data_IF_758567371178
#
_entry.id   IF_758567371178
#
_cell.length_a   1.000
_cell.length_b   1.000
_cell.length_c   1.000
_cell.angle_alpha   90.00
_cell.angle_beta   90.00
_cell.angle_gamma   90.00
#
_symmetry.space_group_name_H-M   'P 1'
#
loop_
_entity.id
_entity.type
_entity.pdbx_description
1 polymer ?
#
# COMPACT_ATOMS: atom_id res chain seq x y z
N UNK A 1 15.71 15.48 -9.01
CA UNK A 1 14.15 15.27 -9.94
C UNK A 1 13.74 14.11 -9.81
N UNK A 2 12.70 14.47 -9.11
CA UNK A 2 11.32 12.95 -8.60
C UNK A 2 10.79 12.61 -9.47
N UNK A 3 10.83 11.38 -10.06
CA UNK A 3 10.19 10.52 -11.49
C UNK A 3 8.87 9.91 -10.58
N UNK A 4 8.20 9.67 -10.99
CA UNK A 4 6.29 9.11 -11.03
C UNK A 4 7.06 7.77 -10.18
N UNK A 5 7.55 6.78 -11.12
CA UNK A 5 8.42 5.91 -10.46
C UNK A 5 8.98 5.59 -9.03
N UNK A 6 9.65 6.40 -8.84
CA UNK A 6 10.07 6.87 -6.99
C UNK A 6 8.97 6.81 -6.40
N UNK A 7 8.24 7.61 -6.89
CA UNK A 7 6.82 8.13 -6.14
C UNK A 7 5.79 7.16 -5.56
N UNK A 8 5.64 6.28 -6.61
CA UNK A 8 4.89 4.81 -6.64
C UNK A 8 5.73 3.83 -5.89
N UNK A 9 6.86 3.78 -6.24
CA UNK A 9 7.76 3.13 -5.36
C UNK A 9 7.72 3.01 -3.84
N UNK A 10 7.74 4.20 -3.48
CA UNK A 10 8.11 4.43 -1.98
C UNK A 10 6.34 4.63 -1.42
N UNK A 11 5.28 4.86 -1.66
CA UNK A 11 3.94 4.80 -1.49
C UNK A 11 3.50 3.49 -1.38
N UNK A 12 3.86 2.13 -2.53
CA UNK A 12 3.59 1.03 -2.23
C UNK A 12 4.38 0.47 -1.28
N UNK A 13 5.62 0.88 -0.99
CA UNK A 13 6.50 0.53 0.55
C UNK A 13 5.74 1.01 1.70
N UNK A 14 5.03 1.89 1.51
CA UNK A 14 4.09 2.18 3.32
C UNK A 14 3.12 1.33 2.83
N UNK A 15 2.33 1.11 1.77
CA UNK A 15 0.75 0.41 1.74
C UNK A 15 1.53 -1.09 2.22
N UNK A 16 2.37 -1.69 1.95
CA UNK A 16 2.73 -2.78 2.22
C UNK A 16 3.19 -3.11 3.93
N UNK A 17 4.07 -1.86 4.29
CA UNK A 17 3.80 -1.71 5.83
C UNK A 17 3.11 -1.51 6.77
N UNK A 18 0.93 -1.60 6.30
CA UNK A 18 0.05 -1.00 7.00
C UNK A 18 0.12 0.19 7.62
N UNK A 19 0.82 1.14 7.40
CA UNK A 19 1.19 2.00 8.52
C UNK A 19 0.60 3.68 7.30
N UNK A 20 -1.01 3.44 6.88
CA UNK A 20 -0.95 4.47 5.80
C UNK A 20 -2.85 4.70 6.13
N UNK A 21 -3.20 5.29 6.17
CA UNK A 21 -4.50 6.01 6.22
C UNK A 21 -5.20 6.58 4.82
N UNK A 22 -4.48 6.68 4.44
CA UNK A 22 -4.84 7.75 2.84
C UNK A 22 -4.03 7.78 1.98
N UNK A 23 -4.42 7.73 0.84
CA UNK A 23 -3.89 8.39 -0.62
C UNK A 23 -2.83 9.37 -0.43
N UNK A 24 -4.23 10.24 0.44
CA UNK A 24 -3.59 11.97 0.47
C UNK A 24 -2.38 12.10 1.91
N UNK A 25 -2.58 11.14 2.94
CA UNK A 25 -1.61 11.13 4.27
C UNK A 25 -0.06 10.65 3.25
N UNK A 26 0.32 9.90 2.38
CA UNK A 26 1.51 9.15 1.69
C UNK A 26 1.86 10.40 1.05
N UNK A 27 1.13 11.46 -0.10
CA UNK A 27 1.31 12.26 -0.60
C UNK A 27 1.86 12.85 0.30
N UNK A 28 1.10 13.54 0.99
CA UNK A 28 1.81 14.80 1.95
C UNK A 28 3.02 14.19 3.08
N UNK A 29 3.18 12.91 3.33
CA UNK A 29 4.25 12.24 4.41
C UNK A 29 5.85 12.53 3.15
N UNK A 30 5.53 12.07 1.44
CA UNK A 30 6.24 12.33 0.52
C UNK A 30 6.84 13.84 0.47
N UNK A 31 6.22 14.88 0.29
CA UNK A 31 6.64 15.98 0.19
C UNK A 31 7.46 16.44 1.35
N UNK A 32 6.70 16.28 2.80
CA UNK A 32 7.71 16.62 3.44
C UNK A 32 8.75 15.73 4.08
N UNK A 33 9.17 14.47 3.69
CA UNK A 33 10.60 13.83 3.34
C UNK A 33 11.32 14.59 2.74
N UNK A 34 10.75 14.93 1.33
CA UNK A 34 11.25 15.42 0.10
C UNK A 34 11.97 16.85 0.21
N UNK A 35 11.25 17.66 1.69
CA UNK A 35 11.39 18.82 1.86
C UNK A 35 10.84 19.54 0.58
N UNK A 36 9.60 19.22 -0.28
CA UNK A 36 9.17 19.75 -1.20
C UNK A 36 7.45 20.29 -0.91
N UNK A 37 7.96 22.14 -0.53
CA UNK A 37 6.61 23.17 0.05
C UNK A 37 6.21 24.00 -0.75
N UNK A 38 6.26 24.02 -2.04
CA UNK A 38 6.50 24.74 -3.19
C UNK A 38 5.11 24.05 -3.76
N UNK A 39 4.04 24.72 -3.79
CA UNK A 39 3.02 23.76 -4.76
C UNK A 39 2.92 24.15 -6.28
N UNK A 40 3.86 25.08 -6.72
CA UNK A 40 4.21 25.84 -7.96
C UNK A 40 5.20 24.70 -8.64
N UNK A 41 5.74 23.61 -7.57
CA UNK A 41 7.01 22.93 -8.42
C UNK A 41 6.34 21.55 -8.92
N UNK A 42 6.57 21.59 -10.38
CA UNK A 42 6.10 20.23 -11.04
C UNK A 42 6.55 19.07 -10.55
N UNK A 43 7.50 18.98 -9.45
CA UNK A 43 7.60 17.36 -8.58
C UNK A 43 6.35 17.33 -7.60
N UNK A 44 5.73 18.89 -7.25
CA UNK A 44 4.70 18.47 -6.17
C UNK A 44 3.29 18.21 -7.05
N UNK A 45 2.92 18.98 -8.05
CA UNK A 45 1.87 18.33 -8.81
C UNK A 45 2.12 17.08 -9.15
N UNK A 46 3.25 16.10 -9.30
CA UNK A 46 3.75 14.65 -9.74
C UNK A 46 3.18 13.98 -8.51
N UNK A 47 3.77 14.29 -7.38
CA UNK A 47 3.78 13.56 -6.16
C UNK A 47 2.00 13.09 -5.89
N UNK A 48 0.94 14.32 -6.10
CA UNK A 48 -0.41 14.13 -5.88
C UNK A 48 -0.84 13.86 -6.91
N UNK A 49 -0.67 13.91 -8.16
CA UNK A 49 -1.29 12.86 -8.93
C UNK A 49 -1.05 11.62 -8.87
N UNK A 50 0.29 11.17 -8.87
CA UNK A 50 0.22 9.86 -8.54
C UNK A 50 -0.51 9.32 -7.04
N UNK A 51 -0.70 10.03 -6.00
CA UNK A 51 -1.54 10.05 -5.09
C UNK A 51 -2.72 9.56 -5.59
N UNK A 52 -3.31 10.56 -5.99
CA UNK A 52 -4.84 10.22 -6.64
C UNK A 52 -5.01 8.68 -7.44
N UNK A 53 -3.86 8.65 -8.70
CA UNK A 53 -3.84 7.66 -9.20
C UNK A 53 -3.95 6.24 -8.32
N UNK A 54 -3.23 6.48 -6.96
CA UNK A 54 -2.93 5.14 -6.08
C UNK A 54 -3.90 5.62 -5.09
N UNK A 55 -5.33 6.68 -5.00
CA UNK A 55 -6.57 6.56 -3.83
C UNK A 55 -7.41 5.66 -4.18
N UNK A 56 -7.65 4.68 -5.87
CA UNK A 56 -8.80 3.69 -5.50
C UNK A 56 -8.03 2.29 -5.33
N UNK A 57 -6.67 2.34 -5.42
CA UNK A 57 -6.17 0.68 -5.28
C UNK A 57 -5.86 0.86 -3.66
N UNK A 58 -5.55 1.88 -2.76
CA UNK A 58 -5.67 2.02 -1.13
C UNK A 58 -6.26 1.97 -0.85
N UNK A 59 -8.05 2.56 -1.33
CA UNK A 59 -9.03 1.94 -0.39
C UNK A 59 -9.96 0.82 -0.81
N UNK A 60 -9.60 0.57 -1.78
CA UNK A 60 -9.64 -1.43 -2.46
C UNK A 60 -8.83 -2.57 -1.89
N UNK A 61 -7.94 -1.80 -1.59
CA UNK A 61 -7.15 -2.28 -0.27
C UNK A 61 -7.90 -2.19 1.01
N UNK A 62 -7.85 -1.02 1.17
CA UNK A 62 -8.44 -0.43 3.03
C UNK A 62 -9.80 -1.76 3.48
N UNK A 63 -10.63 -1.45 2.35
CA UNK A 63 -11.76 -2.33 2.08
C UNK A 63 -11.83 -4.07 2.24
N UNK A 64 -10.35 -4.67 1.73
CA UNK A 64 -9.58 -5.83 2.06
C UNK A 64 -9.64 -5.82 3.22
N UNK A 65 -8.46 -5.25 3.75
CA UNK A 65 -8.00 -5.26 5.41
C UNK A 65 -8.84 -5.37 6.30
N UNK A 66 -10.53 -4.79 5.82
CA UNK A 66 -11.21 -4.98 6.67
C UNK A 66 -12.28 -5.87 6.73
N UNK A 67 -12.40 -7.00 5.36
CA UNK A 67 -12.90 -8.19 5.56
C UNK A 67 -12.01 -9.57 5.67
N UNK A 68 -11.55 -9.72 5.87
CA UNK A 68 -9.88 -10.77 6.16
C UNK A 68 -8.88 -10.47 4.75
N UNK A 69 -7.58 -10.31 4.96
CA UNK A 69 -5.95 -10.42 4.55
C UNK A 69 -5.37 -9.23 4.08
N UNK A 70 -4.17 -9.36 4.12
CA UNK A 70 -3.73 -8.41 4.61
C UNK A 70 -3.00 -8.05 3.06
N UNK A 71 -3.16 -7.14 2.45
CA UNK A 71 -2.27 -6.93 0.72
C UNK A 71 -1.29 -6.36 1.13
N UNK A 72 -0.42 -7.65 1.10
CA UNK A 72 1.05 -7.69 1.05
C UNK A 72 1.74 -9.03 1.69
N UNK A 73 1.31 -10.16 0.70
CA UNK A 73 2.69 -11.20 1.02
C UNK A 73 2.30 -12.07 -0.03
N UNK A 74 3.26 -11.90 -1.30
CA UNK A 74 4.02 -11.77 -2.16
C UNK A 74 5.35 -13.00 -1.57
N UNK A 75 4.76 -14.67 -1.74
CA UNK A 75 6.26 -15.48 -1.29
C UNK A 75 5.87 -16.09 0.13
N UNK A 76 5.25 -17.60 -0.01
CA UNK A 76 5.17 -18.51 1.36
C UNK A 76 4.76 -19.38 0.43
N UNK A 77 5.29 -20.24 -0.15
CA UNK A 77 4.85 -21.29 -0.86
C UNK A 77 4.68 -22.04 0.03
N UNK A 78 3.62 -22.60 0.72
CA UNK A 78 3.23 -23.88 1.44
C UNK A 78 2.04 -24.63 1.01
N UNK A 79 1.32 -25.11 -0.15
CA UNK A 79 0.60 -26.16 -0.33
C UNK A 79 0.93 -27.28 1.26
N UNK A 80 -0.72 -27.37 1.66
CA UNK A 80 -0.62 -28.32 2.66
C UNK A 80 -2.23 -28.24 2.43
N UNK A 81 -3.09 -28.99 1.52
CA UNK A 81 -4.24 -29.54 1.18
C UNK A 81 -4.06 -30.70 1.86
N UNK A 82 -4.53 -30.95 3.39
CA UNK A 82 -5.14 -32.29 3.64
C UNK A 82 -6.41 -32.46 5.06
N UNK A 83 -7.01 -33.25 4.21
CA UNK A 83 -7.90 -33.85 4.76
C UNK A 83 -8.32 -33.63 6.64
N UNK A 84 -9.83 -33.81 6.70
CA UNK A 84 -10.20 -33.95 7.97
C UNK A 84 -10.75 -35.69 7.57
N UNK A 85 -10.14 -36.48 7.69
CA UNK A 85 -11.13 -37.71 8.85
C UNK A 85 -11.26 -38.45 9.51
N UNK A 86 -12.12 -37.84 11.13
CA UNK A 86 -11.94 -39.17 12.02
C UNK A 86 -10.92 -39.36 13.17
N UNK A 87 -11.68 -39.78 13.98
CA UNK A 87 -10.64 -40.93 15.36
C UNK A 87 -10.51 -39.90 16.49
N UNK A 88 -10.68 -40.70 17.19
CA UNK A 88 -12.32 -40.81 18.52
C UNK A 88 -11.76 -40.62 20.20
N UNK A 89 -12.80 -40.59 20.44
CA UNK A 89 -12.99 -40.22 22.07
C UNK A 89 -12.70 -41.47 22.82
N UNK A 90 -11.56 -41.21 24.01
CA UNK A 90 -11.82 -42.23 25.03
C UNK A 90 -12.24 -41.50 26.27
#
# INVERSE_FOLDING_TARGET
>A
MITEDHVLKWMRERIADGRFDTAASLSREFLEAHNIHDVLDPDFSRVINVGFRLAPEIADCLDKQTSLQPCGAKNGLRSTTHWIPGVVNP
#
